data_IF_518101775880
#
_entry.id   IF_518101775880
#
_cell.length_a   1.000
_cell.length_b   1.000
_cell.length_c   1.000
_cell.angle_alpha   90.00
_cell.angle_beta   90.00
_cell.angle_gamma   90.00
#
_symmetry.space_group_name_H-M   'P 1'
#
loop_
_entity.id
_entity.type
_entity.pdbx_description
1 polymer ?
#
# COMPACT_ATOMS: atom_id res chain seq x y z
N UNK A 1 6.08 1.52 7.15
CA UNK A 1 6.52 2.30 5.68
C UNK A 1 7.55 1.64 5.10
N UNK A 2 9.00 2.36 5.68
CA UNK A 2 10.11 1.79 5.47
C UNK A 2 11.05 0.84 5.29
N UNK A 3 10.31 -0.40 5.86
CA UNK A 3 10.60 -1.88 5.21
C UNK A 3 10.28 -1.96 4.28
N UNK A 4 8.82 -1.41 3.79
CA UNK A 4 8.83 -1.27 2.03
C UNK A 4 9.15 -0.33 1.32
N UNK A 5 9.88 0.50 1.45
CA UNK A 5 10.99 1.35 0.53
C UNK A 5 12.24 0.69 0.57
N UNK A 6 12.53 0.52 2.10
CA UNK A 6 13.48 -0.67 1.89
C UNK A 6 13.97 -2.08 0.72
N UNK A 7 13.22 -2.61 0.88
CA UNK A 7 12.47 -3.66 0.24
C UNK A 7 12.96 -3.37 -1.34
N UNK A 8 11.96 -2.38 -1.75
CA UNK A 8 11.35 -2.37 -2.78
C UNK A 8 12.85 -1.44 -3.85
N UNK A 9 13.67 -0.29 -3.20
CA UNK A 9 14.10 0.12 -3.70
C UNK A 9 15.62 -0.84 -3.57
N UNK A 10 16.15 -1.45 -2.84
CA UNK A 10 16.90 -2.71 -2.69
C UNK A 10 16.95 -3.29 -4.15
N UNK A 11 16.16 -4.03 -4.13
CA UNK A 11 15.20 -5.11 -5.85
C UNK A 11 15.41 -4.37 -6.92
N UNK A 12 14.60 -3.00 -6.76
CA UNK A 12 14.90 -2.29 -8.21
C UNK A 12 16.05 -1.43 -8.13
N UNK A 13 17.72 -1.96 -7.40
CA UNK A 13 18.53 -1.30 -7.54
C UNK A 13 19.44 -2.78 -8.42
N UNK A 14 19.55 -3.52 -8.32
CA UNK A 14 19.52 -4.92 -9.00
C UNK A 14 19.92 -4.79 -10.33
N UNK A 15 21.17 -5.11 -10.89
CA UNK A 15 21.12 -5.09 -12.74
C UNK A 15 20.04 -6.15 -12.94
N UNK A 16 19.83 -5.73 -14.24
CA UNK A 16 18.81 -6.29 -15.10
C UNK A 16 18.88 -6.25 -16.36
N UNK A 17 19.71 -7.12 -16.71
CA UNK A 17 20.03 -7.31 -18.30
C UNK A 17 19.37 -8.24 -19.10
N UNK A 18 19.36 -7.56 -20.13
CA UNK A 18 18.63 -8.65 -21.58
C UNK A 18 19.50 -9.49 -21.95
N UNK A 19 19.23 -10.56 -22.05
CA UNK A 19 20.75 -11.48 -22.37
C UNK A 19 19.89 -12.42 -23.63
N UNK A 20 20.63 -12.31 -24.98
CA UNK A 20 20.64 -12.85 -26.13
C UNK A 20 21.28 -13.97 -25.87
N UNK A 21 21.07 -15.28 -26.95
CA UNK A 21 22.17 -16.96 -26.81
C UNK A 21 22.13 -18.14 -26.21
N UNK A 22 22.49 -18.59 -26.30
CA UNK A 22 22.90 -19.76 -25.21
C UNK A 22 24.05 -20.48 -24.80
N UNK A 23 24.02 -21.23 -23.64
CA UNK A 23 25.30 -21.60 -23.09
C UNK A 23 26.17 -20.33 -23.04
N UNK A 24 27.50 -21.13 -23.39
CA UNK A 24 28.49 -19.87 -23.01
C UNK A 24 28.79 -18.53 -24.17
N UNK A 25 27.82 -18.69 -25.49
CA UNK A 25 27.68 -17.27 -26.25
C UNK A 25 26.56 -16.28 -25.98
N UNK A 26 25.95 -16.87 -24.68
CA UNK A 26 25.34 -15.40 -23.73
C UNK A 26 25.82 -14.31 -23.85
N UNK A 27 25.25 -13.21 -24.80
CA UNK A 27 25.94 -11.88 -24.37
C UNK A 27 24.40 -11.07 -24.45
N UNK A 28 24.72 -9.71 -23.79
CA UNK A 28 23.77 -8.52 -23.71
C UNK A 28 23.27 -8.29 -25.08
N UNK A 29 21.99 -8.07 -24.76
CA UNK A 29 21.39 -7.75 -26.15
C UNK A 29 21.16 -5.90 -26.10
N UNK A 30 21.83 -5.43 -26.11
CA UNK A 30 21.84 -3.90 -25.69
C UNK A 30 21.02 -3.29 -27.35
N UNK A 31 21.13 -4.35 -28.43
CA UNK A 31 20.62 -3.76 -29.59
C UNK A 31 19.13 -3.58 -30.01
N UNK A 32 18.60 -4.11 -28.47
CA UNK A 32 16.97 -4.45 -28.57
C UNK A 32 16.42 -3.25 -27.65
N UNK A 33 15.60 -2.60 -28.41
CA UNK A 33 14.11 -1.61 -27.53
C UNK A 33 14.36 -2.05 -26.36
N UNK A 34 13.81 -3.09 -26.13
CA UNK A 34 13.36 -3.91 -24.66
C UNK A 34 14.70 -3.72 -23.44
N UNK A 35 15.73 -4.11 -24.25
CA UNK A 35 17.07 -3.50 -23.37
C UNK A 35 17.21 -2.56 -22.98
N UNK A 36 16.62 -0.83 -23.56
CA UNK A 36 16.47 0.27 -22.73
C UNK A 36 15.63 0.56 -22.17
N UNK A 37 14.42 0.06 -22.34
CA UNK A 37 12.95 0.20 -21.61
C UNK A 37 13.61 -1.04 -20.31
N UNK A 38 13.73 -1.64 -20.20
CA UNK A 38 13.95 -3.02 -18.91
C UNK A 38 15.56 -2.16 -18.13
N UNK A 39 16.90 -1.55 -18.96
CA UNK A 39 17.91 -1.07 -17.76
C UNK A 39 17.59 0.62 -17.79
N UNK A 40 17.20 1.25 -18.68
CA UNK A 40 17.33 2.96 -18.32
C UNK A 40 16.18 3.49 -18.37
N UNK A 41 15.28 3.46 -19.10
CA UNK A 41 14.16 4.17 -18.89
C UNK A 41 12.64 3.26 -19.60
N UNK A 42 11.86 3.09 -18.27
CA UNK A 42 10.43 2.63 -18.53
C UNK A 42 9.41 3.67 -19.26
N UNK A 43 9.64 4.97 -19.45
CA UNK A 43 8.86 6.10 -19.86
C UNK A 43 9.54 7.47 -19.85
N UNK A 44 8.67 8.82 -20.51
CA UNK A 44 9.48 9.74 -20.39
C UNK A 44 9.50 10.17 -19.36
N UNK A 45 8.81 9.83 -17.88
CA UNK A 45 8.56 10.56 -17.00
C UNK A 45 9.73 9.68 -16.05
N UNK A 46 10.07 8.17 -16.11
CA UNK A 46 10.56 7.79 -15.55
C UNK A 46 11.47 6.76 -15.91
N UNK A 47 13.20 6.52 -14.92
CA UNK A 47 13.64 5.30 -14.97
C UNK A 47 13.51 4.32 -14.87
N UNK A 48 13.94 3.20 -15.60
CA UNK A 48 13.67 1.75 -15.30
C UNK A 48 13.95 1.14 -13.78
N UNK A 49 14.53 1.67 -13.41
CA UNK A 49 15.12 2.14 -11.43
C UNK A 49 13.57 2.31 -11.04
N UNK A 50 13.30 3.50 -10.94
CA UNK A 50 11.81 4.04 -10.51
C UNK A 50 10.66 2.97 -10.76
N UNK A 51 10.93 3.00 -12.48
CA UNK A 51 9.53 2.14 -12.54
C UNK A 51 9.78 0.62 -11.32
N UNK A 52 10.97 -0.18 -11.75
CA UNK A 52 10.92 -1.31 -10.38
C UNK A 52 10.15 -0.92 -8.96
N UNK A 53 10.55 -0.39 -8.50
CA UNK A 53 10.71 0.41 -7.18
C UNK A 53 9.25 0.78 -6.76
N UNK A 54 8.29 1.48 -7.65
CA UNK A 54 7.37 1.91 -7.94
C UNK A 54 5.94 0.51 -7.76
N UNK A 55 6.79 -0.51 -8.83
CA UNK A 55 5.70 -2.07 -8.96
C UNK A 55 5.96 -2.63 -8.00
N UNK A 56 7.29 -2.71 -7.06
CA UNK A 56 7.56 -3.46 -6.05
C UNK A 56 6.97 -3.14 -5.11
N UNK A 57 7.01 -1.99 -4.22
CA UNK A 57 6.22 -1.36 -3.60
C UNK A 57 4.53 -1.75 -3.42
N UNK A 58 4.03 -1.78 -4.54
CA UNK A 58 2.90 -2.11 -5.00
C UNK A 58 2.46 -3.39 -4.59
N UNK A 59 3.61 -4.07 -4.80
CA UNK A 59 3.58 -5.85 -4.62
C UNK A 59 3.85 -6.07 -3.42
N UNK A 60 4.40 -5.38 -2.67
CA UNK A 60 4.82 -5.61 -0.82
C UNK A 60 3.54 -4.98 -0.26
N UNK A 61 2.62 -4.19 -0.71
CA UNK A 61 1.62 -3.41 -0.04
C UNK A 61 0.29 -4.06 -0.51
N UNK A 62 -0.05 -3.99 -1.58
CA UNK A 62 -1.41 -4.36 -2.20
C UNK A 62 -1.18 -5.96 -2.70
N UNK A 63 -0.11 -6.73 -3.01
CA UNK A 63 -0.11 -7.74 -3.51
C UNK A 63 0.52 -8.00 -4.54
N UNK A 64 0.17 -7.30 -5.29
CA UNK A 64 -0.21 -7.25 -7.04
C UNK A 64 0.43 -5.87 -7.75
N UNK A 65 1.71 -5.87 -8.46
CA UNK A 65 1.88 -4.27 -9.56
C UNK A 65 1.66 -4.98 -10.53
N UNK A 66 1.13 -3.59 -11.29
CA UNK A 66 0.58 -3.90 -12.66
C UNK A 66 1.53 -2.53 -13.11
N UNK A 67 1.98 -2.75 -14.12
CA UNK A 67 2.59 -1.64 -15.41
C UNK A 67 1.74 -2.20 -16.72
N UNK A 68 1.17 -1.21 -17.43
CA UNK A 68 0.63 -1.21 -18.75
C UNK A 68 1.73 -1.27 -20.19
N UNK A 69 1.88 -1.89 -20.71
CA UNK A 69 3.35 -2.16 -21.91
C UNK A 69 2.69 -1.67 -23.12
N UNK A 70 3.44 -0.52 -23.27
CA UNK A 70 2.91 0.12 -24.79
C UNK A 70 3.90 -0.56 -26.02
N UNK A 71 3.39 -0.93 -26.68
CA UNK A 71 4.40 -1.35 -27.81
C UNK A 71 4.26 0.11 -29.25
N UNK A 72 4.99 -0.35 -30.16
CA UNK A 72 5.20 0.20 -31.35
C UNK A 72 4.01 -0.55 -32.83
N UNK A 73 4.34 -0.19 -33.89
CA UNK A 73 3.42 -0.30 -34.84
C UNK A 73 4.11 -1.79 -35.11
N UNK A 74 5.37 -2.10 -34.87
CA UNK A 74 6.52 -3.39 -34.99
C UNK A 74 6.39 -4.44 -34.07
N UNK A 75 5.14 -4.19 -33.03
CA UNK A 75 5.20 -5.52 -31.82
C UNK A 75 6.10 -4.73 -30.51
N UNK A 76 7.58 -4.04 -30.76
CA UNK A 76 8.29 -4.08 -30.21
C UNK A 76 7.57 -3.13 -28.69
N UNK A 77 8.25 -3.45 -28.01
CA UNK A 77 7.87 -2.78 -26.38
C UNK A 77 8.81 -1.42 -26.04
N UNK A 78 7.79 -0.52 -25.80
CA UNK A 78 8.76 1.11 -25.67
C UNK A 78 8.68 1.60 -25.05
N UNK A 79 7.50 1.36 -24.20
CA UNK A 79 7.45 2.22 -22.66
C UNK A 79 6.73 1.23 -21.69
N UNK A 80 7.11 1.44 -20.31
CA UNK A 80 5.97 0.77 -19.50
C UNK A 80 5.88 2.03 -18.20
N UNK A 81 3.74 1.77 -18.18
CA UNK A 81 3.46 2.76 -17.23
C UNK A 81 2.67 1.93 -15.68
N UNK A 82 3.79 2.28 -14.83
CA UNK A 82 2.86 1.79 -13.58
C UNK A 82 1.24 2.08 -13.47
N UNK A 83 0.78 0.99 -12.65
CA UNK A 83 -0.95 1.45 -12.74
C UNK A 83 -1.49 1.27 -11.30
N UNK A 84 -1.65 2.14 -10.48
CA UNK A 84 -2.00 1.56 -8.87
C UNK A 84 -3.10 0.70 -8.75
N UNK A 85 -2.53 -0.28 -7.84
CA UNK A 85 -2.98 -1.85 -7.99
C UNK A 85 -4.78 -1.59 -7.58
N UNK A 86 -4.96 -0.67 -6.76
CA UNK A 86 -6.23 0.00 -6.88
C UNK A 86 -7.03 0.18 -7.70
N UNK A 87 -6.94 0.83 -9.15
CA UNK A 87 -7.74 0.79 -10.08
C UNK A 87 -7.89 -0.39 -10.97
N UNK A 88 -7.19 -1.63 -11.18
CA UNK A 88 -6.80 -2.80 -11.87
C UNK A 88 -7.45 -4.31 -10.86
N UNK A 89 -8.59 -4.70 -11.76
CA UNK A 89 -9.09 -5.75 -11.35
C UNK A 89 -8.84 -6.98 -12.08
N UNK A 90 -8.29 -8.06 -12.06
CA UNK A 90 -7.75 -9.10 -13.06
C UNK A 90 -9.19 -9.88 -13.26
N UNK A 91 -9.87 -10.44 -14.43
CA UNK A 91 -11.08 -11.35 -14.34
C UNK A 91 -10.97 -12.40 -15.64
N UNK A 92 -11.73 -13.25 -15.36
CA UNK A 92 -11.29 -14.12 -16.36
C UNK A 92 -12.94 -13.88 -17.38
N UNK A 93 -12.49 -14.00 -18.87
CA UNK A 93 -13.06 -13.19 -19.83
C UNK A 93 -13.17 -14.36 -21.03
N UNK A 94 -13.83 -15.11 -20.95
CA UNK A 94 -13.86 -16.24 -22.70
C UNK A 94 -12.57 -16.98 -22.29
N UNK A 95 -12.59 -17.71 -21.34
CA UNK A 95 -10.68 -18.32 -20.98
C UNK A 95 -10.21 -17.71 -21.15
N UNK A 96 -9.94 -16.49 -21.36
CA UNK A 96 -8.46 -15.77 -21.21
C UNK A 96 -8.68 -14.53 -19.76
N UNK A 97 -7.01 -14.57 -19.26
CA UNK A 97 -7.50 -13.68 -18.49
C UNK A 97 -6.90 -12.16 -18.92
N UNK A 98 -8.43 -11.17 -19.06
CA UNK A 98 -8.23 -9.52 -18.64
C UNK A 98 -8.16 -8.74 -17.73
N UNK A 99 -7.88 -7.79 -18.22
CA UNK A 99 -8.04 -6.33 -16.44
C UNK A 99 -8.76 -5.77 -16.77
N UNK A 100 -9.66 -5.21 -16.03
CA UNK A 100 -10.48 -4.29 -15.77
C UNK A 100 -9.79 -2.81 -15.22
N UNK A 101 -9.15 -1.69 -16.21
CA UNK A 101 -9.17 -0.90 -15.23
C UNK A 101 -9.46 0.50 -15.46
N UNK A 102 -9.33 1.17 -14.19
CA UNK A 102 -10.58 2.17 -13.80
C UNK A 102 -10.31 3.30 -14.31
N UNK A 103 -10.70 3.85 -14.81
CA UNK A 103 -9.94 5.55 -15.47
C UNK A 103 -10.65 6.59 -14.34
N UNK A 104 -10.15 7.13 -13.98
CA UNK A 104 -10.36 8.67 -12.92
C UNK A 104 -11.45 9.26 -13.50
N UNK A 105 -11.47 9.39 -14.49
CA UNK A 105 -12.57 10.64 -15.60
C UNK A 105 -13.40 10.14 -17.18
N UNK A 106 -13.06 8.73 -17.02
CA UNK A 106 -13.46 8.08 -18.23
C UNK A 106 -14.07 6.65 -17.54
N UNK A 107 -14.97 6.18 -18.95
CA UNK A 107 -15.27 4.66 -18.88
C UNK A 107 -14.17 4.03 -18.50
N UNK A 108 -14.02 2.12 -17.78
CA UNK A 108 -13.17 1.69 -17.62
C UNK A 108 -13.19 0.98 -18.58
N UNK A 109 -11.60 0.64 -18.98
CA UNK A 109 -11.00 -0.20 -20.23
C UNK A 109 -10.32 -1.44 -19.75
N UNK A 110 -10.65 -2.27 -20.56
CA UNK A 110 -10.36 -3.64 -20.38
C UNK A 110 -9.39 -3.76 -21.21
N UNK A 111 -8.18 -4.28 -20.50
CA UNK A 111 -6.87 -4.66 -21.23
C UNK A 111 -6.77 -5.85 -21.29
N UNK A 112 -6.43 -6.76 -22.55
CA UNK A 112 -5.96 -8.56 -22.60
C UNK A 112 -4.52 -8.42 -21.66
N UNK A 113 -4.06 -9.70 -21.49
CA UNK A 113 -3.01 -10.04 -20.52
C UNK A 113 -1.55 -9.44 -21.45
N UNK A 114 -1.40 -9.43 -22.70
CA UNK A 114 -0.78 -9.33 -23.20
C UNK A 114 -0.26 -7.94 -23.23
N UNK A 115 -0.80 -7.11 -22.63
CA UNK A 115 -0.55 -5.41 -22.54
C UNK A 115 -0.66 -5.34 -21.16
N UNK A 116 -0.73 -6.25 -20.11
CA UNK A 116 -0.26 -6.14 -18.86
C UNK A 116 1.03 -6.49 -18.59
N UNK A 117 2.16 -5.92 -17.67
CA UNK A 117 2.67 -6.88 -16.83
C UNK A 117 2.38 -6.86 -15.26
N UNK A 118 2.27 -8.14 -15.11
CA UNK A 118 1.69 -8.61 -13.61
C UNK A 118 2.49 -9.07 -12.97
N UNK A 119 3.39 -8.23 -12.13
CA UNK A 119 4.12 -8.94 -10.79
C UNK A 119 2.61 -9.82 -9.49
N UNK A 120 3.19 -10.89 -9.47
CA UNK A 120 1.83 -11.25 -8.85
C UNK A 120 3.24 -11.69 -7.00
N UNK A 121 2.32 -10.67 -6.11
CA UNK A 121 2.80 -11.27 -4.83
C UNK A 121 2.96 -12.61 -4.10
N UNK A 122 2.78 -13.23 -3.08
CA UNK A 122 2.08 -14.37 -2.23
C UNK A 122 0.43 -14.68 -2.66
N UNK A 123 0.16 -15.89 -3.47
CA UNK A 123 -0.89 -16.12 -4.17
C UNK A 123 -1.97 -17.18 -3.80
N UNK A 124 -2.29 -17.46 -3.69
CA UNK A 124 -2.95 -19.17 -3.39
C UNK A 124 -4.28 -19.23 -4.64
N UNK A 125 -3.90 -18.56 -5.91
CA UNK A 125 -4.53 -19.23 -7.28
C UNK A 125 -3.76 -18.65 -8.07
N UNK A 126 -2.88 -18.22 -7.74
CA UNK A 126 -1.74 -17.56 -8.63
C UNK A 126 -2.33 -16.54 -9.80
N UNK A 127 -3.49 -16.08 -9.50
CA UNK A 127 -3.29 -15.22 -10.49
C UNK A 127 -3.51 -14.05 -9.91
N UNK A 128 -4.17 -13.99 -8.32
CA UNK A 128 -4.17 -12.68 -7.78
C UNK A 128 -3.34 -12.72 -6.35
N UNK A 129 -2.20 -11.78 -5.95
CA UNK A 129 -1.52 -11.66 -5.10
C UNK A 129 -2.16 -11.13 -3.55
N UNK A 130 -2.13 -11.73 -2.20
CA UNK A 130 -3.00 -11.02 -1.33
C UNK A 130 -2.16 -9.71 -0.94
N UNK A 131 -2.54 -8.78 -0.48
CA UNK A 131 -2.39 -7.95 0.18
C UNK A 131 -2.17 -7.89 1.17
N UNK A 132 -0.28 -7.92 1.72
CA UNK A 132 0.03 -8.09 3.39
C UNK A 132 -0.18 -7.20 4.48
N UNK A 133 -0.87 -5.88 4.25
CA UNK A 133 -1.26 -4.32 4.63
C UNK A 133 -2.98 -5.22 5.15
N UNK A 134 -3.60 -5.83 3.95
CA UNK A 134 -4.96 -6.33 4.59
C UNK A 134 -5.21 -7.30 5.55
N UNK A 135 -4.38 -8.50 5.22
CA UNK A 135 -3.83 -9.76 6.29
C UNK A 135 -3.37 -9.23 7.72
N UNK A 136 -3.16 -8.16 7.27
CA UNK A 136 -2.15 -7.87 9.09
C UNK A 136 -2.89 -6.17 9.67
N UNK A 137 -4.21 -6.38 8.92
CA UNK A 137 -4.97 -4.84 9.27
C UNK A 137 -5.11 -4.94 11.01
N UNK A 138 -5.76 -5.85 11.42
CA UNK A 138 -5.70 -6.25 12.97
C UNK A 138 -4.78 -5.44 13.63
N UNK A 139 -3.86 -6.36 13.46
CA UNK A 139 -2.15 -5.71 14.04
C UNK A 139 -2.03 -4.61 13.60
N UNK A 140 -2.06 -3.78 12.87
CA UNK A 140 -0.97 -2.65 12.62
C UNK A 140 -2.75 -1.62 13.17
N UNK A 141 -3.42 -1.68 12.96
CA UNK A 141 -4.70 -1.22 14.01
C UNK A 141 -4.30 -1.09 15.02
N UNK A 142 -4.08 -2.05 16.00
CA UNK A 142 -3.93 -2.52 17.42
C UNK A 142 -2.80 -1.27 17.79
N UNK A 143 -1.49 -1.76 16.82
CA UNK A 143 -0.34 -0.88 16.87
C UNK A 143 -0.56 0.58 16.57
N UNK A 144 -1.19 1.17 15.83
CA UNK A 144 -1.28 2.41 15.51
C UNK A 144 -2.43 3.03 16.98
N UNK A 145 -3.06 2.28 17.34
CA UNK A 145 -3.98 2.17 18.75
C UNK A 145 -3.22 2.69 19.82
N UNK A 146 -1.87 1.77 20.11
CA UNK A 146 -1.38 2.06 21.11
C UNK A 146 -0.39 2.87 21.04
N UNK A 147 0.40 3.30 19.64
CA UNK A 147 0.99 4.69 19.57
C UNK A 147 -0.06 5.76 19.92
N UNK A 148 -0.92 5.81 19.42
CA UNK A 148 -1.95 7.37 19.56
C UNK A 148 -2.30 7.20 21.55
N UNK A 149 -2.69 6.07 21.87
CA UNK A 149 -2.64 6.01 23.24
C UNK A 149 -1.65 6.53 24.10
N UNK A 150 -0.42 6.13 23.34
CA UNK A 150 0.77 6.06 24.14
C UNK A 150 1.19 7.57 23.91
N UNK A 151 0.87 8.60 22.91
CA UNK A 151 1.56 9.56 22.60
C UNK A 151 0.60 10.62 23.10
N UNK A 152 -0.72 10.26 23.96
CA UNK A 152 -1.64 10.90 24.36
C UNK A 152 -1.29 10.87 25.92
N UNK A 153 -1.10 9.41 26.46
CA UNK A 153 -0.67 9.50 27.71
C UNK A 153 0.62 10.00 28.20
N UNK A 154 1.28 9.98 26.93
CA UNK A 154 3.19 11.16 27.37
C UNK A 154 2.53 12.64 27.56
N UNK A 155 1.66 12.80 26.53
CA UNK A 155 1.88 13.83 25.79
C UNK A 155 1.20 15.21 27.03
N UNK A 156 0.21 14.25 27.35
CA UNK A 156 -0.69 14.94 28.70
C UNK A 156 0.24 14.91 30.16
N UNK A 157 1.62 14.62 30.36
CA UNK A 157 1.92 13.93 31.54
C UNK A 157 1.60 12.72 32.81
N UNK A 158 2.60 12.53 32.64
CA UNK A 158 2.44 10.72 33.18
C UNK A 158 1.54 11.09 34.58
N UNK A 159 1.10 12.44 35.17
CA UNK A 159 0.07 12.50 36.68
C UNK A 159 -0.84 11.96 36.86
N UNK A 160 -1.53 11.42 37.76
CA UNK A 160 -2.95 10.59 37.60
C UNK A 160 -3.87 11.67 38.05
N UNK A 161 -4.77 11.67 37.17
CA UNK A 161 -5.78 11.97 37.33
C UNK A 161 -6.77 12.49 38.20
N UNK A 162 -6.86 14.01 38.88
CA UNK A 162 -7.29 14.67 39.49
C UNK A 162 -8.50 13.63 39.95
N UNK A 163 -8.85 13.47 41.52
CA UNK A 163 -10.60 13.27 41.59
C UNK A 163 -11.09 14.39 42.47
N UNK A 164 -12.07 14.66 41.93
CA UNK A 164 -12.57 16.20 42.67
C UNK A 164 -14.22 15.30 43.40
N UNK A 165 -13.80 16.06 44.71
CA UNK A 165 -14.97 15.78 45.77
C UNK A 165 -16.28 16.69 45.94
N UNK A 166 -17.53 16.59 45.70
CA UNK A 166 -18.57 17.44 45.84
C UNK A 166 -18.60 17.31 47.66
N UNK A 167 -19.21 18.19 48.42
CA UNK A 167 -19.60 18.03 49.92
C UNK A 167 -21.44 17.58 49.72
N UNK A 168 -21.77 18.08 48.66
CA UNK A 168 -22.95 18.14 48.38
C UNK A 168 -24.08 16.51 47.43
N UNK A 169 -24.68 15.97 47.84
CA UNK A 169 -25.49 15.25 47.13
C UNK A 169 -25.94 15.63 46.00
N UNK A 170 -25.62 14.79 45.12
CA UNK A 170 -26.23 15.06 43.33
C UNK A 170 -27.24 14.67 43.14
N UNK A 171 -28.21 15.44 42.36
CA UNK A 171 -29.52 15.64 42.08
C UNK A 171 -29.93 14.57 40.96
N UNK A 172 -28.94 14.22 40.37
CA UNK A 172 -29.08 13.57 39.44
C UNK A 172 -27.41 12.64 38.67
N UNK A 173 -27.82 11.24 39.39
CA UNK A 173 -26.34 10.66 39.38
C UNK A 173 -26.06 9.99 37.76
N UNK A 174 -26.63 9.90 37.07
CA UNK A 174 -26.86 9.38 35.54
C UNK A 174 -26.54 10.91 34.83
N UNK A 175 -27.39 11.41 34.81
CA UNK A 175 -26.29 12.74 34.15
C UNK A 175 -24.95 12.96 34.47
N UNK A 176 -24.81 12.82 35.76
CA UNK A 176 -23.66 13.44 36.44
C UNK A 176 -22.36 12.19 35.09
N UNK A 177 -22.82 10.85 35.32
CA UNK A 177 -22.28 9.65 34.75
C UNK A 177 -22.14 9.71 33.49
N UNK A 178 -23.02 10.24 32.66
CA UNK A 178 -23.05 10.53 31.42
C UNK A 178 -22.24 11.92 31.22
N UNK A 179 -22.58 12.66 31.44
CA UNK A 179 -21.28 13.83 31.77
C UNK A 179 -20.17 13.75 31.83
N UNK A 180 -19.73 12.96 32.95
CA UNK A 180 -18.02 12.07 32.94
C UNK A 180 -17.51 11.27 31.81
N UNK A 181 -18.39 10.75 31.63
CA UNK A 181 -18.61 9.97 30.42
C UNK A 181 -18.40 10.08 28.80
N UNK A 182 -18.72 11.64 28.79
CA UNK A 182 -18.74 12.18 27.29
C UNK A 182 -17.85 13.18 26.99
N UNK A 183 -17.08 13.63 28.85
CA UNK A 183 -16.01 13.94 28.84
C UNK A 183 -14.56 13.16 28.81
N UNK A 184 -14.50 11.86 29.60
CA UNK A 184 -13.23 11.69 30.02
C UNK A 184 -13.39 10.13 29.39
N UNK A 185 -14.53 9.77 28.51
CA UNK A 185 -14.53 8.15 27.86
C UNK A 185 -13.82 8.41 26.35
N UNK A 186 -12.62 7.47 25.74
CA UNK A 186 -12.41 7.57 25.06
C UNK A 186 -10.91 7.40 24.58
N UNK A 187 -10.61 6.99 23.43
CA UNK A 187 -8.89 7.20 23.50
C UNK A 187 -8.23 8.73 23.62
N UNK A 188 -8.83 9.75 23.09
CA UNK A 188 -8.30 10.78 23.00
C UNK A 188 -9.11 11.63 24.23
N UNK A 189 -9.18 11.05 25.38
CA UNK A 189 -10.25 11.59 27.09
C UNK A 189 -9.59 11.22 27.87
N UNK A 190 -7.71 10.18 28.03
CA UNK A 190 -7.29 9.98 29.04
C UNK A 190 -6.76 10.67 29.86
N UNK A 191 -6.84 10.68 30.88
CA UNK A 191 -6.09 11.87 32.01
C UNK A 191 -7.06 13.07 32.20
N UNK A 192 -8.15 13.11 32.14
CA UNK A 192 -8.73 14.25 32.24
C UNK A 192 -9.20 14.04 33.98
N UNK A 193 -9.19 15.51 34.42
CA UNK A 193 -10.09 15.55 35.87
C UNK A 193 -11.14 14.79 36.08
N UNK A 194 -11.31 14.02 37.16
CA UNK A 194 -12.82 13.73 37.53
C UNK A 194 -13.17 14.40 38.84
N UNK A 195 -14.43 14.59 38.53
CA UNK A 195 -14.60 15.00 39.78
C UNK A 195 -15.98 14.45 40.26
N UNK A 196 -16.08 14.17 41.67
CA UNK A 196 -17.08 13.49 42.47
C UNK A 196 -18.00 13.99 43.48
N UNK A 197 -18.49 13.95 43.70
CA UNK A 197 -19.30 14.56 44.72
C UNK A 197 -19.60 13.40 46.04
N UNK A 198 -19.40 13.85 47.24
CA UNK A 198 -19.48 12.94 48.74
C UNK A 198 -21.07 12.70 48.71
#
# INVERSE_FOLDING_TARGET
>A
WNAAELISSTIAALPLDLMQGRGKSKRVAEDYKLYHVMHSQWNPLMTAKKGREVVNAHVLTWGNGYAEIVRNGYGEVIQLWPIAPNRVTPKMADGDLVYDIKMESAAPVTLPRERIQHLIGPSFDGITGYSRIAMARKSIGLGMAMESFGSLYFGNGTHPSAIATHPNQLKDPKAFREAISEVYAGLGKSHQLMVLED
#
